data_IF_977684241615
#
_entry.id   IF_977684241615
#
_cell.length_a   1.000
_cell.length_b   1.000
_cell.length_c   1.000
_cell.angle_alpha   90.00
_cell.angle_beta   90.00
_cell.angle_gamma   90.00
#
_symmetry.space_group_name_H-M   'P 1'
#
loop_
_entity.id
_entity.type
_entity.pdbx_description
1 polymer ?
#
# COMPACT_ATOMS: atom_id res chain seq x y z
N UNK A 1 13.20 11.71 9.15
CA UNK A 1 11.37 12.02 9.83
C UNK A 1 11.22 10.96 9.64
N UNK A 2 10.11 10.46 10.91
CA UNK A 2 9.59 9.47 11.48
C UNK A 2 8.04 9.43 10.74
N UNK A 3 7.79 8.08 10.35
CA UNK A 3 6.19 7.46 10.28
C UNK A 3 5.94 7.05 10.90
N UNK A 4 4.89 7.18 11.82
CA UNK A 4 3.80 6.91 12.55
C UNK A 4 2.53 5.97 12.28
N UNK A 5 2.42 4.22 12.13
CA UNK A 5 1.40 3.67 11.60
C UNK A 5 0.26 3.25 12.83
N UNK A 6 -0.93 3.97 12.88
CA UNK A 6 -1.73 3.12 13.94
C UNK A 6 -2.52 2.19 13.14
N UNK A 7 -2.71 1.00 13.19
CA UNK A 7 -3.68 0.03 12.92
C UNK A 7 -4.81 -0.06 14.21
N UNK A 8 -6.03 0.42 14.07
CA UNK A 8 -7.35 -0.13 15.15
C UNK A 8 -8.00 -0.84 14.75
N UNK A 9 -8.14 -2.31 15.43
CA UNK A 9 -9.76 -2.91 14.68
C UNK A 9 -10.14 -3.07 16.62
N UNK A 10 -11.98 -3.13 16.22
CA UNK A 10 -12.70 -3.04 16.86
C UNK A 10 -13.57 -3.91 17.05
N UNK A 11 -13.64 -5.29 17.69
CA UNK A 11 -14.74 -6.23 17.23
C UNK A 11 -15.77 -6.54 18.25
N UNK A 12 -16.65 -6.47 18.99
CA UNK A 12 -17.45 -6.92 20.35
C UNK A 12 -18.44 -8.15 20.05
N UNK A 13 -18.00 -9.39 20.05
CA UNK A 13 -18.71 -10.51 19.63
C UNK A 13 -19.32 -11.59 20.94
N UNK A 14 -20.69 -11.86 21.58
CA UNK A 14 -20.95 -12.24 22.29
C UNK A 14 -20.17 -12.12 23.83
N UNK A 15 -20.26 -10.18 24.27
CA UNK A 15 -19.68 -10.00 25.24
C UNK A 15 -18.40 -9.90 25.27
N UNK A 16 -17.86 -10.22 24.14
CA UNK A 16 -15.70 -10.66 24.42
C UNK A 16 -15.31 -9.60 22.97
N UNK A 17 -14.35 -8.53 23.62
CA UNK A 17 -13.35 -7.78 22.55
C UNK A 17 -12.41 -8.73 22.03
N UNK A 18 -12.40 -8.79 20.80
CA UNK A 18 -11.09 -9.21 19.78
C UNK A 18 -10.41 -8.09 19.07
N UNK A 19 -10.72 -6.56 19.47
CA UNK A 19 -10.23 -5.85 19.03
C UNK A 19 -8.71 -5.47 19.58
N UNK A 20 -7.59 -4.87 18.87
CA UNK A 20 -6.43 -4.65 18.69
C UNK A 20 -5.83 -3.43 18.75
N UNK A 21 -5.03 -2.84 18.90
CA UNK A 21 -4.43 -1.58 18.29
C UNK A 21 -2.62 -1.84 18.23
N UNK A 22 -2.38 -1.87 16.93
CA UNK A 22 -0.93 -2.32 17.03
C UNK A 22 -0.40 -0.57 16.26
N UNK A 23 1.10 -0.03 16.96
CA UNK A 23 1.69 1.04 16.34
C UNK A 23 2.69 0.65 15.78
N UNK A 24 3.39 1.50 14.66
CA UNK A 24 4.23 0.76 14.29
C UNK A 24 5.10 2.39 13.97
N UNK A 25 6.56 2.37 14.25
CA UNK A 25 7.03 4.06 14.09
C UNK A 25 8.11 2.78 12.95
N UNK A 26 8.57 4.10 11.78
CA UNK A 26 9.69 4.00 10.51
C UNK A 26 10.07 5.42 10.44
N UNK A 27 11.41 5.09 10.96
CA UNK A 27 12.38 6.20 11.15
C UNK A 27 13.38 6.34 9.44
N UNK A 28 13.81 7.42 9.07
CA UNK A 28 14.69 7.66 8.22
C UNK A 28 13.62 7.73 7.12
N UNK A 29 12.90 8.31 7.35
CA UNK A 29 12.16 8.96 6.01
C UNK A 29 12.26 10.11 5.24
N UNK A 30 12.86 10.00 4.26
CA UNK A 30 13.36 11.23 3.45
C UNK A 30 12.23 11.87 2.52
N UNK A 31 11.83 10.53 1.87
CA UNK A 31 10.78 11.23 0.53
C UNK A 31 9.45 10.40 0.36
N UNK A 32 8.51 11.41 0.50
CA UNK A 32 7.02 10.78 0.23
C UNK A 32 5.94 11.12 -1.07
N UNK A 33 5.75 10.09 -1.67
CA UNK A 33 4.79 10.48 -2.89
C UNK A 33 3.52 9.86 -2.39
N UNK A 34 2.41 11.39 -2.20
CA UNK A 34 0.87 11.24 -2.44
C UNK A 34 -0.06 11.29 -3.68
N UNK A 35 -0.90 10.51 -4.25
CA UNK A 35 -1.08 11.35 -5.27
C UNK A 35 -2.17 10.52 -5.86
N UNK A 36 -3.57 10.69 -6.27
CA UNK A 36 -4.75 10.68 -7.00
C UNK A 36 -4.42 9.60 -8.07
N UNK A 37 -4.88 8.38 -8.58
CA UNK A 37 -4.90 7.76 -9.87
C UNK A 37 -5.98 7.40 -10.31
N UNK A 38 -6.33 7.85 -11.79
CA UNK A 38 -7.64 6.96 -12.27
C UNK A 38 -7.09 5.46 -12.97
N UNK A 39 -7.82 4.48 -12.47
CA UNK A 39 -7.31 3.32 -12.67
C UNK A 39 -8.79 2.92 -14.01
N UNK A 40 -7.71 2.84 -14.94
CA UNK A 40 -8.43 2.20 -15.90
C UNK A 40 -9.25 0.98 -16.57
N UNK A 41 -10.22 0.48 -16.83
CA UNK A 41 -10.84 -0.78 -16.97
C UNK A 41 -9.80 -1.23 -17.63
N UNK A 42 -8.62 -1.64 -17.89
CA UNK A 42 -7.33 -2.33 -18.84
C UNK A 42 -6.54 -2.38 -18.02
N UNK A 43 -6.03 -3.63 -17.74
CA UNK A 43 -4.77 -3.83 -16.50
C UNK A 43 -3.92 -2.83 -17.30
N UNK A 44 -2.86 -2.26 -16.22
CA UNK A 44 -1.41 -2.02 -16.44
C UNK A 44 -1.49 -0.15 -16.01
N UNK A 45 -2.67 0.13 -15.24
CA UNK A 45 -2.51 1.62 -14.62
C UNK A 45 -1.06 1.36 -13.50
N UNK A 46 -0.08 1.74 -13.50
CA UNK A 46 1.05 2.02 -12.72
C UNK A 46 1.33 2.69 -11.47
N UNK A 47 1.17 2.07 -10.77
CA UNK A 47 1.21 2.78 -9.43
C UNK A 47 2.79 3.26 -8.61
N UNK A 48 3.52 2.27 -8.87
CA UNK A 48 4.25 2.11 -8.23
C UNK A 48 5.71 1.09 -9.09
N UNK A 49 6.63 1.92 -9.44
CA UNK A 49 8.11 1.01 -10.17
C UNK A 49 9.23 1.15 -9.21
N UNK A 50 10.10 -0.20 -9.22
CA UNK A 50 11.29 0.14 -8.93
C UNK A 50 12.41 0.63 -9.54
N UNK A 51 12.89 1.50 -8.99
CA UNK A 51 14.57 1.60 -10.09
C UNK A 51 15.66 1.76 -9.62
N UNK A 52 16.55 2.35 -9.84
CA UNK A 52 17.77 3.13 -9.09
C UNK A 52 17.76 4.41 -8.99
N UNK A 53 16.64 4.99 -9.31
CA UNK A 53 16.55 6.65 -8.96
C UNK A 53 14.70 6.93 -9.00
N UNK A 54 15.08 8.20 -7.79
CA UNK A 54 13.28 7.90 -7.46
C UNK A 54 12.54 8.88 -8.34
N UNK A 55 11.08 8.89 -8.74
CA UNK A 55 10.84 9.90 -9.30
C UNK A 55 9.28 9.99 -9.37
N UNK A 56 8.18 10.27 -10.21
CA UNK A 56 6.82 10.47 -10.19
C UNK A 56 6.33 8.80 -10.38
N UNK A 57 6.38 7.80 -9.50
CA UNK A 57 5.49 7.07 -9.39
C UNK A 57 6.73 5.98 -8.95
N UNK A 58 8.39 6.58 -9.07
CA UNK A 58 9.18 5.47 -9.00
C UNK A 58 10.39 6.03 -7.93
N UNK A 59 10.36 4.57 -7.32
CA UNK A 59 11.61 4.93 -6.10
C UNK A 59 12.63 4.02 -6.27
N UNK A 60 13.63 4.36 -5.24
CA UNK A 60 14.61 2.96 -5.35
C UNK A 60 14.55 1.69 -4.87
N UNK A 61 15.00 1.31 -5.62
CA UNK A 61 14.28 -0.52 -5.09
C UNK A 61 14.96 -0.48 -4.04
N UNK A 62 14.51 -1.58 -2.88
CA UNK A 62 15.19 -1.92 -1.55
C UNK A 62 15.02 -0.77 -0.80
N UNK A 63 14.16 0.47 -1.37
CA UNK A 63 14.69 1.88 0.02
C UNK A 63 13.14 2.11 0.58
N UNK A 64 12.00 1.75 -0.38
CA UNK A 64 10.69 2.40 0.06
C UNK A 64 10.31 1.26 1.66
N UNK A 65 9.89 1.81 2.17
CA UNK A 65 9.23 1.42 3.67
C UNK A 65 7.94 1.29 3.81
N UNK A 66 7.17 1.96 3.15
CA UNK A 66 5.42 2.27 3.63
C UNK A 66 5.21 2.31 1.88
N UNK A 67 3.78 1.37 1.75
CA UNK A 67 3.24 1.53 0.33
C UNK A 67 1.35 1.53 0.46
N UNK A 68 0.53 2.13 0.52
CA UNK A 68 -0.76 2.66 0.72
C UNK A 68 -1.37 2.88 0.08
N UNK A 69 -2.01 1.69 -0.57
CA UNK A 69 -2.84 2.17 -2.09
C UNK A 69 -4.77 2.08 -1.27
N UNK A 70 -5.39 3.32 -1.25
CA UNK A 70 -6.67 3.18 -1.00
C UNK A 70 -7.54 3.84 -2.24
N UNK A 71 -8.87 2.52 -2.00
CA UNK A 71 -10.11 2.72 -3.24
C UNK A 71 -10.48 3.88 -3.10
N UNK A 72 -10.60 4.54 -3.55
CA UNK A 72 -11.57 5.90 -3.45
C UNK A 72 -13.19 5.69 -3.70
N UNK A 73 -13.53 4.67 -4.88
CA UNK A 73 -14.51 4.36 -5.55
C UNK A 73 -15.46 4.02 -3.81
N UNK A 74 -16.81 4.44 -4.62
CA UNK A 74 -17.87 3.96 -3.81
C UNK A 74 -18.49 2.93 -3.96
N UNK A 75 -18.44 2.46 -5.18
CA UNK A 75 -18.90 1.73 -5.65
C UNK A 75 -18.38 0.32 -6.68
N UNK A 76 -17.30 0.59 -7.06
CA UNK A 76 -16.45 -0.59 -7.97
C UNK A 76 -15.06 -1.34 -7.24
N UNK A 77 -14.63 -2.44 -7.06
CA UNK A 77 -13.64 -2.83 -6.44
C UNK A 77 -12.46 -2.08 -7.61
N UNK A 78 -11.25 -2.66 -7.10
CA UNK A 78 -9.87 -2.90 -7.85
C UNK A 78 -9.08 -3.39 -7.37
N UNK A 79 -8.62 -4.03 -8.40
CA UNK A 79 -7.50 -5.51 -8.16
C UNK A 79 -6.05 -4.81 -8.62
N UNK A 80 -5.11 -5.03 -7.17
CA UNK A 80 -3.31 -4.66 -7.45
C UNK A 80 -3.25 -5.98 -7.93
N UNK A 81 -2.31 -5.59 -8.56
CA UNK A 81 -0.90 -6.61 -9.04
C UNK A 81 0.32 -6.39 -8.65
N UNK A 82 1.18 -7.59 -8.28
CA UNK A 82 2.50 -7.08 -7.95
C UNK A 82 3.01 -7.99 -8.95
N UNK A 83 4.11 -7.34 -9.65
CA UNK A 83 4.57 -7.80 -11.23
C UNK A 83 6.05 -7.80 -10.71
N UNK A 84 7.00 -8.55 -11.83
CA UNK A 84 8.46 -8.48 -11.86
C UNK A 84 8.36 -7.69 -13.29
N UNK A 85 9.75 -7.68 -13.19
CA UNK A 85 10.13 -6.29 -14.81
C UNK A 85 9.74 -6.88 -15.81
N UNK A 86 9.68 -8.56 -16.04
CA UNK A 86 8.68 -9.35 -17.34
C UNK A 86 7.36 -9.18 -17.02
N UNK A 87 6.76 -8.36 -16.37
CA UNK A 87 4.96 -8.65 -16.49
C UNK A 87 4.65 -9.81 -15.98
N UNK A 88 5.25 -10.28 -15.03
CA UNK A 88 4.70 -11.72 -14.20
C UNK A 88 3.90 -11.39 -13.45
N UNK A 89 2.69 -11.91 -13.27
CA UNK A 89 2.39 -11.30 -12.11
C UNK A 89 2.43 -12.28 -10.77
N UNK A 90 2.86 -12.20 -9.72
CA UNK A 90 3.07 -13.09 -8.61
C UNK A 90 1.75 -12.91 -7.34
N UNK A 91 1.34 -11.74 -7.68
CA UNK A 91 0.15 -11.72 -6.30
C UNK A 91 -0.89 -10.46 -7.04
N UNK A 92 -2.07 -10.92 -6.67
CA UNK A 92 -3.36 -10.17 -6.77
C UNK A 92 -4.20 -10.17 -5.64
N UNK A 93 -4.49 -8.80 -5.39
CA UNK A 93 -5.23 -8.72 -4.08
C UNK A 93 -6.51 -7.93 -4.56
N UNK A 94 -7.69 -7.92 -4.41
CA UNK A 94 -8.94 -7.29 -4.31
C UNK A 94 -9.22 -6.40 -3.29
N UNK A 95 -9.39 -5.04 -3.67
CA UNK A 95 -9.46 -4.07 -2.59
C UNK A 95 -10.83 -3.46 -3.38
N UNK A 96 -11.52 -4.17 -2.25
CA UNK A 96 -13.44 -3.30 -2.19
C UNK A 96 -13.73 -1.99 -2.31
N UNK A 97 -14.28 -1.11 -2.67
CA UNK A 97 -14.76 0.20 -2.30
C UNK A 97 -14.41 0.23 -1.31
N UNK A 98 -14.13 1.57 -1.19
CA UNK A 98 -13.74 2.17 0.13
C UNK A 98 -13.04 1.29 1.32
N UNK A 99 -12.14 0.11 0.51
CA UNK A 99 -11.27 -0.24 1.23
C UNK A 99 -9.39 0.36 1.09
N UNK A 100 -8.54 -0.45 1.73
CA UNK A 100 -7.45 -0.04 2.23
C UNK A 100 -6.36 -1.22 1.84
N UNK A 101 -5.50 -0.95 1.15
CA UNK A 101 -4.42 -1.67 1.58
C UNK A 101 -2.84 -1.09 1.72
N UNK A 102 -2.15 -1.52 2.74
CA UNK A 102 -0.83 -1.32 2.81
C UNK A 102 0.18 -2.44 2.90
N UNK A 103 1.44 -2.24 3.08
CA UNK A 103 2.72 -2.86 2.84
C UNK A 103 3.63 -1.61 3.78
N UNK A 104 4.42 -2.90 5.12
CA UNK A 104 5.28 -2.02 5.70
C UNK A 104 6.02 -2.45 6.18
N UNK A 105 7.65 -2.05 5.98
CA UNK A 105 8.94 -2.40 6.16
C UNK A 105 10.11 -1.38 7.01
N UNK A 106 10.43 -1.35 7.70
CA UNK A 106 11.17 -0.43 8.45
C UNK A 106 12.82 -0.77 8.17
N UNK A 107 13.10 -1.72 7.60
CA UNK A 107 14.35 -1.87 6.92
C UNK A 107 14.29 -1.42 5.03
N UNK A 108 13.18 -1.45 4.81
CA UNK A 108 13.28 -0.89 3.24
C UNK A 108 13.47 -2.21 1.88
N UNK A 109 12.34 -2.63 2.29
CA UNK A 109 12.73 -4.21 1.54
C UNK A 109 11.56 -3.97 0.15
N UNK A 110 10.87 -2.76 -0.11
CA UNK A 110 9.95 -3.20 -1.64
C UNK A 110 11.07 -1.87 -2.24
#
# INVERSE_FOLDING_TARGET
STLTVTLTEQLTLNGRDYGATRKMSISGINEVSKRILTCATTPGTQVYAGSTASGLGTFVTDNVRYIRITNLDDTNAVTIHIEDTTNTTYAQFLIPAGHVFFLTDAAGSY
#
